data_IF_411063828861
#
_entry.id   IF_411063828861
#
_cell.length_a   1.000
_cell.length_b   1.000
_cell.length_c   1.000
_cell.angle_alpha   90.00
_cell.angle_beta   90.00
_cell.angle_gamma   90.00
#
_symmetry.space_group_name_H-M   'P 1'
#
loop_
_entity.id
_entity.type
_entity.pdbx_description
1 polymer ?
#
# COMPACT_ATOMS: atom_id res chain seq x y z
N UNK A 1 12.90 6.23 9.25
CA UNK A 1 11.59 5.21 9.10
C UNK A 1 10.65 6.06 7.81
N UNK A 2 10.13 7.14 7.95
CA UNK A 2 9.22 7.62 7.04
C UNK A 2 9.74 7.92 5.91
N UNK A 3 10.55 8.08 5.35
CA UNK A 3 11.57 8.08 4.22
C UNK A 3 11.37 6.70 3.70
N UNK A 4 12.32 5.76 4.45
CA UNK A 4 12.34 4.59 4.07
C UNK A 4 10.98 3.67 3.61
N UNK A 5 9.89 3.70 4.68
CA UNK A 5 8.97 3.48 4.09
C UNK A 5 7.84 3.75 2.87
N UNK A 6 8.12 5.11 2.67
CA UNK A 6 7.27 5.78 1.64
C UNK A 6 8.50 5.28 0.18
N UNK A 7 9.70 4.66 -0.13
CA UNK A 7 10.49 4.04 -0.87
C UNK A 7 9.95 2.58 -0.60
N UNK A 8 9.30 2.06 -0.08
CA UNK A 8 8.82 0.92 -0.08
C UNK A 8 7.92 0.73 -0.53
N UNK A 9 7.11 1.96 0.12
CA UNK A 9 5.20 1.78 -0.34
C UNK A 9 5.54 2.14 -2.07
N UNK A 10 6.01 3.28 -2.55
CA UNK A 10 5.98 3.17 -4.26
C UNK A 10 6.85 2.53 -4.90
N UNK A 11 7.63 1.75 -3.94
CA UNK A 11 7.90 -0.49 -4.59
C UNK A 11 6.80 -0.88 -4.69
N UNK A 12 5.81 -1.01 -3.80
CA UNK A 12 4.64 -2.10 -3.98
C UNK A 12 4.01 -1.26 -4.94
N UNK A 13 3.36 -0.12 -5.25
CA UNK A 13 2.60 0.86 -6.43
C UNK A 13 3.19 0.51 -7.53
N UNK A 14 4.47 0.58 -7.31
CA UNK A 14 5.05 0.00 -9.11
C UNK A 14 4.65 -1.49 -9.40
N UNK A 15 5.05 -2.35 -8.25
CA UNK A 15 4.21 -3.57 -8.53
C UNK A 15 3.20 -3.81 -8.95
N UNK A 16 1.73 -3.11 -7.95
CA UNK A 16 0.56 -2.81 -8.84
C UNK A 16 0.29 -2.46 -10.05
N UNK A 17 1.02 -1.07 -10.81
CA UNK A 17 1.32 -1.21 -12.19
C UNK A 17 1.45 -2.39 -13.07
N UNK A 18 2.72 -3.12 -12.75
CA UNK A 18 2.94 -3.84 -13.57
C UNK A 18 2.26 -5.57 -13.48
N UNK A 19 1.17 -5.39 -12.26
CA UNK A 19 -0.50 -6.47 -12.40
C UNK A 19 -0.90 -6.44 -13.67
N UNK A 20 -0.47 -7.28 -14.74
CA UNK A 20 -0.96 -8.65 -14.37
C UNK A 20 0.22 -9.64 -14.49
N UNK A 21 1.67 -9.09 -15.18
CA UNK A 21 2.97 -9.99 -15.18
C UNK A 21 3.48 -8.96 -13.81
N UNK A 22 3.73 -9.76 -12.92
CA UNK A 22 4.61 -8.73 -11.81
C UNK A 22 6.39 -9.41 -12.40
N UNK A 23 7.18 -8.58 -12.51
CA UNK A 23 8.65 -8.90 -12.61
C UNK A 23 9.06 -10.45 -11.78
N UNK A 24 9.49 -11.02 -12.02
CA UNK A 24 9.92 -12.12 -12.12
C UNK A 24 8.32 -13.33 -11.39
N UNK A 25 7.68 -13.07 -12.08
CA UNK A 25 6.43 -13.88 -12.00
C UNK A 25 6.85 -15.30 -12.06
N UNK A 26 7.54 -16.16 -12.32
CA UNK A 26 7.99 -17.39 -13.23
C UNK A 26 8.81 -17.90 -11.89
N UNK A 27 9.83 -16.98 -11.01
CA UNK A 27 10.61 -17.58 -9.98
C UNK A 27 10.10 -17.68 -8.50
N UNK A 28 10.44 -18.75 -7.46
CA UNK A 28 10.36 -18.62 -6.48
C UNK A 28 11.26 -17.43 -5.60
N UNK A 29 12.02 -16.83 -6.01
CA UNK A 29 12.81 -15.51 -5.44
C UNK A 29 11.84 -14.02 -5.23
N UNK A 30 11.27 -14.19 -6.64
CA UNK A 30 10.21 -13.12 -7.06
C UNK A 30 9.20 -13.12 -5.69
N UNK A 31 8.69 -14.20 -5.64
CA UNK A 31 7.31 -13.89 -4.32
C UNK A 31 8.14 -13.78 -3.01
N UNK A 32 9.05 -14.40 -2.58
CA UNK A 32 10.03 -14.03 -1.39
C UNK A 32 10.02 -12.20 -1.27
N UNK A 33 10.43 -11.52 -2.35
CA UNK A 33 11.01 -10.41 -2.68
C UNK A 33 9.71 -9.57 -2.55
N UNK A 34 8.56 -10.08 -3.05
CA UNK A 34 7.10 -9.11 -2.78
C UNK A 34 6.95 -9.52 -1.40
N UNK A 35 6.73 -10.36 -0.86
CA UNK A 35 6.82 -10.73 0.94
C UNK A 35 7.64 -9.59 1.35
N UNK A 36 8.95 -10.06 1.13
CA UNK A 36 9.56 -9.00 2.33
C UNK A 36 9.62 -7.86 2.13
N UNK A 37 9.52 -6.88 1.10
CA UNK A 37 8.89 -5.37 0.79
C UNK A 37 7.66 -5.10 1.23
N UNK A 38 6.74 -5.79 1.04
CA UNK A 38 5.27 -5.85 2.07
C UNK A 38 5.45 -5.80 3.32
N UNK A 39 6.45 -6.77 3.70
CA UNK A 39 5.98 -6.99 5.53
C UNK A 39 7.17 -5.73 5.73
N UNK A 40 7.88 -5.30 4.81
CA UNK A 40 8.84 -4.52 5.50
C UNK A 40 8.45 -2.60 5.23
N UNK A 41 7.63 -2.54 4.35
CA UNK A 41 6.54 -1.55 4.41
C UNK A 41 5.45 -1.27 5.70
N UNK A 42 4.60 -2.89 5.97
CA UNK A 42 4.24 -2.98 7.49
C UNK A 42 4.77 -2.59 8.38
N UNK A 43 5.51 -2.85 8.42
CA UNK A 43 6.60 -2.66 9.99
C UNK A 43 7.15 -1.26 10.01
N UNK A 44 7.20 -0.46 9.06
CA UNK A 44 8.38 0.85 8.74
C UNK A 44 7.38 1.95 8.70
N UNK A 45 5.86 1.48 8.25
CA UNK A 45 4.46 2.82 8.59
C UNK A 45 4.08 1.94 9.53
N UNK A 46 3.57 0.89 9.67
CA UNK A 46 2.46 0.62 11.19
C UNK A 46 3.17 1.13 12.50
N UNK A 47 4.17 1.16 12.65
CA UNK A 47 4.99 1.30 13.53
C UNK A 47 5.14 2.41 13.99
N UNK A 48 5.50 3.76 13.05
CA UNK A 48 5.44 5.03 13.40
C UNK A 48 3.96 5.38 13.68
N UNK A 49 3.13 4.54 13.09
CA UNK A 49 1.47 4.82 13.52
C UNK A 49 1.00 4.75 14.92
N UNK A 50 1.80 3.63 15.17
CA UNK A 50 1.12 3.09 16.56
C UNK A 50 1.92 3.64 17.71
N UNK A 51 3.65 4.31 17.56
CA UNK A 51 3.73 5.23 18.99
C UNK A 51 2.99 6.56 18.41
N UNK A 52 2.97 7.41 17.41
CA UNK A 52 2.29 8.35 17.90
C UNK A 52 0.69 8.04 17.80
N UNK A 53 -0.50 6.59 17.74
CA UNK A 53 -1.57 6.97 18.68
C UNK A 53 -1.36 6.74 20.37
N UNK A 54 -0.15 5.97 20.66
CA UNK A 54 0.13 5.92 22.26
C UNK A 54 0.72 7.23 22.44
N UNK A 55 1.27 8.18 22.09
CA UNK A 55 1.49 9.22 22.53
C UNK A 55 0.32 10.26 22.46
N UNK A 56 -0.45 10.52 21.74
CA UNK A 56 -1.38 10.81 21.47
C UNK A 56 -2.56 10.87 22.84
N UNK A 57 -2.80 8.94 22.81
CA UNK A 57 -3.66 8.71 23.88
C UNK A 57 -3.12 9.42 25.69
N UNK A 58 -1.56 9.58 25.93
CA UNK A 58 -1.03 9.87 26.88
C UNK A 58 -1.37 11.37 27.33
N UNK A 59 -0.99 12.31 25.88
CA UNK A 59 -0.78 13.32 25.84
C UNK A 59 -2.19 14.47 25.66
N UNK A 60 -2.93 14.14 25.53
CA UNK A 60 -4.00 14.72 24.78
C UNK A 60 -5.66 14.03 25.39
N UNK A 61 -6.87 14.54 26.17
CA UNK A 61 -8.20 13.57 26.72
C UNK A 61 -8.77 13.49 25.10
N UNK A 62 -8.76 14.35 23.64
CA UNK A 62 -9.32 14.04 22.56
C UNK A 62 -8.68 13.65 21.83
N UNK A 63 -7.01 12.98 22.02
CA UNK A 63 -5.95 12.24 20.87
C UNK A 63 -6.33 11.73 19.92
N UNK A 64 -7.33 10.89 20.82
CA UNK A 64 -7.45 9.70 19.82
C UNK A 64 -8.24 10.00 18.63
N UNK A 65 -9.58 11.20 19.08
CA UNK A 65 -10.41 11.35 17.94
C UNK A 65 -9.55 12.17 17.07
N UNK A 66 -8.52 13.36 17.07
CA UNK A 66 -8.07 13.90 16.18
C UNK A 66 -7.33 12.75 15.39
N UNK A 67 -6.48 11.61 15.89
CA UNK A 67 -5.56 10.78 15.05
C UNK A 67 -6.64 9.73 14.48
N UNK A 68 -7.89 9.04 14.56
CA UNK A 68 -8.84 8.83 14.04
C UNK A 68 -9.17 9.45 13.12
N UNK A 69 -9.48 10.66 12.75
CA UNK A 69 -9.90 11.53 11.81
C UNK A 69 -8.93 12.05 10.83
N UNK A 70 -7.41 12.24 11.55
CA UNK A 70 -6.57 11.97 10.37
C UNK A 70 -6.21 10.73 9.58
N UNK A 71 -7.00 9.60 10.46
CA UNK A 71 -6.16 8.56 9.55
C UNK A 71 -7.56 8.11 8.30
N UNK A 72 -8.55 8.15 8.80
CA UNK A 72 -9.82 8.37 8.04
C UNK A 72 -10.20 9.10 7.00
N UNK A 73 -9.59 10.55 7.17
CA UNK A 73 -8.76 11.53 5.66
C UNK A 73 -7.99 11.08 4.65
N UNK A 74 -6.58 10.30 5.52
CA UNK A 74 -5.91 9.73 5.15
C UNK A 74 -6.03 8.77 3.88
N UNK A 75 -7.16 7.37 4.49
CA UNK A 75 -7.56 6.87 3.94
C UNK A 75 -8.85 7.34 2.64
N UNK A 76 -9.78 7.90 3.02
CA UNK A 76 -10.50 8.54 1.93
C UNK A 76 -9.69 9.10 0.75
N UNK A 77 -8.42 9.86 0.85
CA UNK A 77 -7.88 10.35 -0.20
C UNK A 77 -7.11 9.32 -0.86
N UNK A 78 -6.74 8.17 -0.03
CA UNK A 78 -6.33 7.54 -0.53
C UNK A 78 -6.98 6.42 -2.09
N UNK A 79 -8.25 6.29 -1.15
CA UNK A 79 -9.02 5.74 -2.01
C UNK A 79 -9.91 6.22 -3.11
N UNK A 80 -9.73 7.69 -2.74
CA UNK A 80 -10.18 8.49 -4.03
C UNK A 80 -9.08 8.32 -5.31
N UNK A 81 -7.94 8.28 -4.67
CA UNK A 81 -6.88 8.26 -5.68
C UNK A 81 -6.85 6.63 -6.50
N UNK A 82 -6.50 5.62 -5.73
CA UNK A 82 -7.02 4.45 -6.29
C UNK A 82 -7.90 4.58 -7.36
N UNK A 83 -9.06 4.40 -7.18
CA UNK A 83 -10.17 4.43 -7.89
C UNK A 83 -10.26 5.77 -9.32
N UNK A 84 -9.60 6.54 -9.36
CA UNK A 84 -8.99 7.36 -10.02
C UNK A 84 -7.86 6.56 -10.83
N UNK A 85 -6.69 6.07 -9.98
CA UNK A 85 -5.82 5.71 -10.62
C UNK A 85 -6.25 4.01 -11.76
N UNK A 86 -7.48 3.33 -11.22
CA UNK A 86 -8.23 2.42 -11.66
C UNK A 86 -8.85 2.79 -13.09
N UNK A 87 -9.76 3.83 -12.65
CA UNK A 87 -10.92 3.92 -13.28
C UNK A 87 -11.00 4.76 -14.57
N UNK A 88 -9.63 5.87 -14.70
CA UNK A 88 -9.23 7.06 -15.84
C UNK A 88 -8.16 6.56 -16.29
N UNK A 89 -7.84 5.37 -16.04
CA UNK A 89 -6.05 4.83 -16.76
C UNK A 89 -6.39 3.72 -17.38
N UNK A 90 -7.79 2.92 -17.33
CA UNK A 90 -7.99 1.88 -17.86
C UNK A 90 -6.51 0.63 -18.32
N UNK A 91 -5.71 0.83 -17.31
CA UNK A 91 -4.48 0.13 -17.20
C UNK A 91 -4.78 -1.67 -16.67
N UNK A 92 -6.07 -1.58 -15.74
CA UNK A 92 -6.14 -2.77 -14.93
C UNK A 92 -7.32 -3.31 -16.25
N UNK A 93 -7.21 -3.96 -16.98
CA UNK A 93 -7.91 -4.66 -18.13
C UNK A 93 -8.56 -6.05 -17.00
N UNK A 94 -9.49 -6.32 -16.74
CA UNK A 94 -9.96 -7.23 -16.37
C UNK A 94 -9.68 -8.23 -16.75
N UNK A 95 -8.99 -9.86 -16.22
CA UNK A 95 -9.07 -10.86 -16.96
C UNK A 95 -10.41 -11.69 -17.30
N UNK A 96 -10.29 -12.00 -18.68
CA UNK A 96 -11.47 -13.19 -19.59
C UNK A 96 -11.28 -14.02 -18.04
N UNK A 97 -12.16 -14.79 -18.10
CA UNK A 97 -11.95 -16.06 -17.43
C UNK A 97 -11.18 -17.36 -18.05
N UNK A 98 -10.99 -17.03 -19.55
CA UNK A 98 -10.59 -18.33 -20.23
C UNK A 98 -9.49 -18.23 -21.18
N UNK A 99 -8.91 -16.57 -20.91
CA UNK A 99 -7.57 -16.51 -21.86
C UNK A 99 -6.32 -17.08 -20.97
N UNK A 100 -5.44 -17.38 -22.04
CA UNK A 100 -3.97 -17.60 -21.14
C UNK A 100 -3.07 -16.24 -20.59
N UNK A 101 -2.60 -16.52 -20.02
CA UNK A 101 -2.22 -15.42 -19.18
C UNK A 101 -0.48 -14.79 -20.38
N UNK A 102 -1.02 -13.82 -21.09
CA UNK A 102 -0.08 -13.72 -21.94
C UNK A 102 0.75 -12.47 -21.21
N UNK A 103 2.02 -12.80 -20.73
CA UNK A 103 3.81 -12.06 -20.68
C UNK A 103 3.87 -11.81 -22.30
#
# INVERSE_FOLDING_TARGET
MLLLGSVTFSFDVFLCFKSPCPPFSNTIQGSILVLFIWLSTYILIGYPRLVMANYLRIHSPNGMFWFGVSNQVGAFIGSVAAYLLVETFSQFKEKLPCEPLQC
#
